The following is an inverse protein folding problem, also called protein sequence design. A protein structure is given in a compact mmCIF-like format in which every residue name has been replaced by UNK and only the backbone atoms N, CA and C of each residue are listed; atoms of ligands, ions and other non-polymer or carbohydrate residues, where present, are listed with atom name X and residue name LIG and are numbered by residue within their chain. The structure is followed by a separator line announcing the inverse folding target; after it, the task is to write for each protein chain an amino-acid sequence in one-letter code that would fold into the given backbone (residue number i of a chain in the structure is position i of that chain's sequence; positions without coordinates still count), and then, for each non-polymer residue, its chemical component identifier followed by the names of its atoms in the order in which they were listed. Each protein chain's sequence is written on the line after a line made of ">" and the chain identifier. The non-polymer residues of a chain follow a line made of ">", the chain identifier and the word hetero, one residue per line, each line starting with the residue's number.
data_IF_106830076361
#
_entry.id   IF_106830076361
#
_cell.length_a   1.000
_cell.length_b   1.000
_cell.length_c   1.000
_cell.angle_alpha   90.00
_cell.angle_beta   90.00
_cell.angle_gamma   90.00
#
_symmetry.space_group_name_H-M   'P 1'
#
loop_
_entity.id
_entity.type
_entity.pdbx_description
1 polymer ?
#
# COMPACT_ATOMS: atom_id res chain seq x y z
N UNK A 1 -8.58 3.22 4.17
CA UNK A 1 -9.34 3.03 2.83
C UNK A 1 -9.43 3.83 1.73
N UNK A 2 -9.28 5.09 2.43
CA UNK A 2 -9.69 6.31 1.26
C UNK A 2 -9.32 6.44 -0.16
N UNK A 3 -8.27 5.73 0.14
CA UNK A 3 -7.38 5.59 -1.42
C UNK A 3 -7.60 4.69 -2.42
N UNK A 4 -7.90 3.43 -2.02
CA UNK A 4 -7.91 2.19 -2.65
C UNK A 4 -9.21 1.37 -3.37
N UNK A 5 -10.00 2.33 -3.05
CA UNK A 5 -11.55 2.08 -4.23
C UNK A 5 -12.08 3.82 -4.26
N UNK A 6 -12.83 3.03 -5.20
CA UNK A 6 -13.87 4.31 -5.33
C UNK A 6 -15.00 5.06 -4.37
N UNK A 7 -14.51 5.72 -3.64
CA UNK A 7 -15.35 6.19 -2.49
C UNK A 7 -16.20 7.72 -2.74
N UNK A 8 -16.57 7.97 -4.44
CA UNK A 8 -17.09 9.34 -5.30
C UNK A 8 -18.20 9.53 -4.36
N UNK A 9 -18.89 8.80 -3.99
CA UNK A 9 -20.01 9.04 -3.57
C UNK A 9 -20.51 9.47 -2.09
N UNK A 10 -19.40 8.79 -1.60
CA UNK A 10 -19.79 8.39 -0.27
C UNK A 10 -19.00 9.97 0.60
N UNK A 11 -19.80 9.88 1.90
CA UNK A 11 -19.33 11.54 2.54
C UNK A 11 -18.29 11.17 3.51
N UNK A 12 -17.21 12.08 3.02
CA UNK A 12 -16.21 11.91 4.01
C UNK A 12 -15.87 12.03 5.33
N UNK A 13 -16.23 11.11 6.09
CA UNK A 13 -15.75 11.05 7.43
C UNK A 13 -14.97 11.06 8.69
N UNK A 14 -13.98 11.20 7.85
CA UNK A 14 -12.87 11.58 8.22
C UNK A 14 -12.40 13.36 8.25
N UNK A 15 -12.81 13.72 9.52
CA UNK A 15 -12.99 15.43 9.26
C UNK A 15 -11.63 16.23 9.53
N UNK A 16 -10.21 15.61 10.07
CA UNK A 16 -8.92 16.04 10.01
C UNK A 16 -8.78 16.03 8.27
N UNK A 17 -8.81 14.95 7.62
CA UNK A 17 -8.42 14.50 6.20
C UNK A 17 -9.47 15.96 5.27
N UNK A 18 -10.81 15.71 5.48
CA UNK A 18 -10.96 16.85 4.89
C UNK A 18 -11.36 17.95 5.16
N UNK A 19 -10.57 18.80 6.10
CA UNK A 19 -9.77 19.96 6.63
C UNK A 19 -8.86 20.18 5.89
N UNK A 20 -7.86 19.10 6.08
CA UNK A 20 -6.83 19.08 5.09
C UNK A 20 -6.91 19.34 3.91
N UNK A 21 -7.48 18.88 2.88
CA UNK A 21 -7.74 19.13 1.77
C UNK A 21 -8.30 20.30 1.17
N UNK A 22 -8.62 20.71 2.00
CA UNK A 22 -9.22 22.15 2.09
C UNK A 22 -8.26 23.52 1.89
N UNK A 23 -6.75 23.23 2.45
CA UNK A 23 -5.54 24.35 2.67
C UNK A 23 -5.32 24.39 1.36
N UNK A 24 -5.10 25.70 0.58
CA UNK A 24 -4.34 25.98 -0.39
C UNK A 24 -2.69 25.64 -0.74
N UNK A 25 -2.11 25.47 0.34
CA UNK A 25 -0.63 24.98 0.97
C UNK A 25 -0.98 23.61 1.47
N UNK A 26 -2.00 22.63 1.42
CA UNK A 26 -1.47 21.45 1.55
C UNK A 26 -1.95 20.76 0.22
N UNK A 27 -1.26 19.87 0.23
CA UNK A 27 -0.94 18.24 -0.89
C UNK A 27 -0.91 16.94 -0.82
N UNK A 28 -1.98 16.57 -0.81
CA UNK A 28 -2.28 14.96 0.25
C UNK A 28 -1.99 13.88 -1.47
N UNK A 29 -1.37 12.59 -1.15
CA UNK A 29 -1.67 12.06 -2.15
C UNK A 29 -1.38 10.70 -1.50
N UNK A 30 -2.59 9.89 -2.47
CA UNK A 30 -2.85 8.33 -1.91
C UNK A 30 -1.50 7.15 -1.86
N UNK A 31 -0.89 7.68 -0.60
CA UNK A 31 0.60 6.60 -0.36
C UNK A 31 1.70 6.21 -1.77
N UNK A 32 1.62 6.95 -2.65
CA UNK A 32 1.90 6.80 -4.36
C UNK A 32 3.69 7.19 -3.81
N UNK A 33 3.93 7.78 -3.09
CA UNK A 33 5.68 7.71 -2.64
C UNK A 33 6.35 6.56 -3.37
N UNK A 34 5.98 5.26 -3.42
CA UNK A 34 6.41 4.53 -3.98
C UNK A 34 6.27 3.84 -5.44
N UNK A 35 5.84 4.68 -5.92
CA UNK A 35 5.30 4.53 -7.19
C UNK A 35 6.33 5.27 -8.59
N UNK A 36 7.17 4.06 -8.86
CA UNK A 36 7.92 4.41 -9.64
C UNK A 36 8.81 3.50 -10.13
N UNK A 37 8.79 3.05 -11.44
CA UNK A 37 9.40 2.07 -12.24
C UNK A 37 10.10 1.13 -11.65
N UNK A 38 11.65 1.51 -10.93
CA UNK A 38 12.34 0.96 -10.15
C UNK A 38 11.83 0.42 -9.56
N UNK A 39 10.80 0.90 -8.26
CA UNK A 39 9.90 0.14 -7.13
C UNK A 39 9.13 -0.83 -7.58
N UNK A 40 8.32 -0.68 -8.86
CA UNK A 40 7.21 -1.41 -8.77
C UNK A 40 8.14 -2.74 -9.35
N UNK A 41 9.29 -2.63 -10.29
CA UNK A 41 9.92 -3.68 -10.63
C UNK A 41 10.48 -4.62 -9.46
N UNK A 42 11.00 -4.15 -8.15
CA UNK A 42 11.39 -4.65 -7.23
C UNK A 42 10.23 -5.20 -6.42
N UNK A 43 9.33 -4.42 -6.49
CA UNK A 43 7.94 -5.55 -5.88
C UNK A 43 7.67 -6.59 -6.57
N UNK A 44 7.50 -6.58 -7.82
CA UNK A 44 7.34 -7.95 -8.69
C UNK A 44 8.64 -8.97 -8.65
N UNK A 45 9.80 -8.85 -8.16
CA UNK A 45 10.77 -9.39 -8.43
C UNK A 45 10.85 -10.30 -6.85
N UNK A 46 10.78 -9.32 -5.90
CA UNK A 46 10.60 -9.93 -4.65
C UNK A 46 9.52 -10.79 -4.71
N UNK A 47 8.07 -10.34 -4.85
CA UNK A 47 6.97 -11.34 -5.09
C UNK A 47 7.38 -12.79 -5.53
N UNK A 48 7.92 -12.97 -7.13
CA UNK A 48 8.25 -13.83 -7.47
C UNK A 48 9.38 -14.47 -6.82
N UNK A 49 10.53 -13.99 -6.03
CA UNK A 49 11.23 -14.65 -5.29
C UNK A 49 10.63 -15.79 -4.06
N UNK A 50 10.01 -14.84 -3.94
CA UNK A 50 9.31 -15.16 -2.46
C UNK A 50 8.25 -16.58 -2.92
N UNK A 51 7.79 -16.71 -3.83
CA UNK A 51 7.04 -17.86 -4.22
C UNK A 51 7.52 -18.82 -4.86
N UNK A 52 8.54 -18.28 -5.48
CA UNK A 52 9.64 -19.55 -5.59
C UNK A 52 10.38 -20.40 -4.79
N UNK A 53 10.58 -19.77 -3.33
CA UNK A 53 11.00 -20.20 -2.49
C UNK A 53 9.99 -21.04 -1.21
N UNK A 54 8.40 -20.79 -1.39
CA UNK A 54 7.09 -21.34 -1.04
C UNK A 54 7.82 -22.66 -1.83
N UNK A 55 7.38 -22.67 -3.13
CA UNK A 55 7.32 -23.49 -3.57
C UNK A 55 8.35 -24.57 -4.14
N UNK A 56 9.43 -24.08 -3.75
CA UNK A 56 10.30 -25.00 -3.58
C UNK A 56 10.92 -25.74 -1.39
N UNK A 57 9.80 -25.33 -1.18
CA UNK A 57 10.02 -24.95 0.64
C UNK A 57 11.15 -25.31 0.84
N UNK A 58 11.90 -23.95 1.10
CA UNK A 58 12.78 -22.77 1.65
C UNK A 58 12.81 -21.77 2.49
N UNK A 59 13.22 -21.30 3.12
CA UNK A 59 13.14 -20.12 4.32
C UNK A 59 12.22 -18.69 3.63
N UNK A 60 11.02 -18.73 4.57
CA UNK A 60 10.47 -17.18 3.82
C UNK A 60 10.55 -16.13 4.44
N UNK A 61 11.77 -15.69 4.15
CA UNK A 61 12.06 -14.37 4.69
C UNK A 61 11.18 -13.30 4.87
N UNK A 62 10.49 -13.12 3.98
CA UNK A 62 9.37 -11.96 3.82
C UNK A 62 8.02 -12.36 4.39
N UNK A 63 8.33 -13.56 5.12
CA UNK A 63 6.82 -13.91 5.85
C UNK A 63 6.43 -13.31 7.05
N UNK A 64 4.97 -12.69 6.79
CA UNK A 64 4.53 -12.12 7.22
C UNK A 64 3.73 -13.08 8.70
N UNK A 65 4.52 -12.90 10.18
CA UNK A 65 3.65 -13.54 11.36
C UNK A 65 2.44 -13.48 11.65
N UNK A 66 1.25 -14.65 12.05
CA UNK A 66 0.28 -14.03 12.12
C UNK A 66 0.53 -13.33 13.63
N UNK A 67 0.23 -12.36 14.16
CA UNK A 67 -0.11 -11.79 15.53
C UNK A 67 -0.97 -13.12 16.03
N UNK A 68 -0.19 -13.41 17.61
CA UNK A 68 -1.01 -14.16 18.18
C UNK A 68 -2.52 -14.47 17.94
N UNK A 69 -3.61 -15.19 17.68
CA UNK A 69 -5.15 -14.97 17.97
C UNK A 69 -5.07 -14.58 19.93
#
# INVERSE_FOLDING_TARGET
>A
DLFFEDRSNDLLQDDVFARLTTFPNVLVTGHQAFFTKEALQQIAKTTVESLAAFEANLPLTFQVQKLND
#
